data_IF_124530962471
#
_entry.id   IF_124530962471
#
_cell.length_a   1.000
_cell.length_b   1.000
_cell.length_c   1.000
_cell.angle_alpha   90.00
_cell.angle_beta   90.00
_cell.angle_gamma   90.00
#
_symmetry.space_group_name_H-M   'P 1'
#
loop_
_entity.id
_entity.type
_entity.pdbx_description
1 polymer ?
#
# COMPACT_ATOMS: atom_id res chain seq x y z
N UNK A 1 -0.36 -16.72 18.71
CA UNK A 1 -1.76 -17.08 18.41
C UNK A 1 -2.26 -17.56 20.17
N UNK A 2 -1.47 -18.49 20.18
CA UNK A 2 -1.54 -19.73 20.93
C UNK A 2 -1.89 -19.45 22.98
N UNK A 3 -0.89 -17.68 22.42
CA UNK A 3 -0.67 -17.10 23.90
C UNK A 3 -0.68 -15.79 23.44
N UNK A 4 -1.67 -15.02 23.85
CA UNK A 4 -1.43 -13.75 22.81
C UNK A 4 -0.87 -12.21 24.06
N UNK A 5 -0.79 -12.96 25.42
CA UNK A 5 -0.43 -12.09 26.70
C UNK A 5 1.30 -11.98 26.75
N UNK A 6 2.19 -13.33 26.32
CA UNK A 6 3.38 -13.12 25.95
C UNK A 6 4.30 -13.15 24.03
N UNK A 7 4.91 -11.97 24.03
CA UNK A 7 5.44 -12.02 22.48
C UNK A 7 6.55 -12.74 22.13
N UNK A 8 7.12 -13.90 22.11
CA UNK A 8 7.91 -14.92 21.94
C UNK A 8 8.92 -13.92 20.88
N UNK A 9 8.44 -13.44 20.29
CA UNK A 9 9.13 -13.11 18.74
C UNK A 9 10.13 -11.37 19.66
N UNK A 10 11.84 -11.89 19.22
CA UNK A 10 12.62 -10.96 19.59
C UNK A 10 12.24 -9.63 18.66
N UNK A 11 12.00 -8.69 19.22
CA UNK A 11 11.82 -7.22 18.88
C UNK A 11 12.34 -6.88 17.45
N UNK A 12 13.67 -7.20 17.49
CA UNK A 12 14.17 -7.00 16.13
C UNK A 12 13.62 -7.59 14.97
N UNK A 13 12.87 -8.59 15.32
CA UNK A 13 12.83 -9.36 14.21
C UNK A 13 10.75 -9.76 14.39
N UNK A 14 10.06 -8.22 14.66
CA UNK A 14 8.94 -8.51 15.18
C UNK A 14 7.81 -8.03 13.84
N UNK A 15 8.64 -6.99 12.92
CA UNK A 15 8.03 -6.32 11.66
C UNK A 15 8.16 -7.22 10.69
N UNK A 16 9.36 -8.38 10.59
CA UNK A 16 9.70 -9.54 9.20
C UNK A 16 8.23 -10.04 9.71
N UNK A 17 8.46 -10.73 11.13
CA UNK A 17 7.83 -12.05 11.62
C UNK A 17 6.13 -11.65 11.15
N UNK A 18 5.66 -10.72 11.85
CA UNK A 18 4.06 -10.25 11.41
C UNK A 18 3.92 -10.05 10.12
N UNK A 19 4.64 -9.55 9.04
CA UNK A 19 4.18 -8.83 8.16
C UNK A 19 4.46 -10.39 7.02
N UNK A 20 5.15 -11.04 7.41
CA UNK A 20 5.35 -12.77 6.37
C UNK A 20 4.14 -13.22 7.49
N UNK A 21 4.03 -13.52 8.19
CA UNK A 21 2.37 -13.91 8.63
C UNK A 21 1.41 -13.34 8.22
N UNK A 22 1.09 -12.09 7.93
CA UNK A 22 0.12 -11.45 7.27
C UNK A 22 -0.23 -11.64 6.16
N UNK A 23 1.13 -11.66 5.34
CA UNK A 23 1.13 -11.96 3.88
C UNK A 23 0.74 -13.18 3.39
N UNK A 24 1.31 -14.47 4.28
CA UNK A 24 0.66 -15.77 4.07
C UNK A 24 -0.23 -16.34 4.40
N UNK A 25 -1.23 -15.47 5.29
CA UNK A 25 -2.16 -15.93 6.19
C UNK A 25 -3.68 -15.42 5.60
N UNK A 26 -4.55 -15.25 6.22
CA UNK A 26 -5.48 -14.12 5.73
C UNK A 26 -6.42 -13.69 6.89
N UNK A 27 -7.99 -13.52 6.77
CA UNK A 27 -8.46 -12.99 7.88
C UNK A 27 -7.98 -13.27 9.61
N UNK A 28 -8.11 -14.34 9.56
CA UNK A 28 -7.58 -14.97 10.85
C UNK A 28 -6.25 -14.47 11.91
N UNK A 29 -5.15 -14.36 11.08
CA UNK A 29 -3.99 -13.67 11.18
C UNK A 29 -3.93 -12.36 11.34
N UNK A 30 -4.69 -11.42 10.47
CA UNK A 30 -4.55 -9.86 10.17
C UNK A 30 -5.74 -9.86 11.44
N UNK A 31 -7.00 -9.96 11.69
CA UNK A 31 -7.47 -9.86 12.91
C UNK A 31 -6.97 -10.00 14.15
N UNK A 32 -5.97 -11.19 14.44
CA UNK A 32 -5.40 -11.11 15.28
C UNK A 32 -4.50 -10.30 15.45
N UNK A 33 -3.83 -9.94 14.72
CA UNK A 33 -2.72 -8.76 14.94
C UNK A 33 -3.09 -7.34 15.21
N UNK A 34 -4.60 -6.97 14.26
CA UNK A 34 -4.75 -6.02 14.63
C UNK A 34 -5.51 -6.05 15.66
N UNK A 35 -6.22 -6.95 16.69
CA UNK A 35 -6.37 -6.65 18.21
C UNK A 35 -5.60 -6.68 18.99
N UNK A 36 -3.85 -6.96 18.94
CA UNK A 36 -2.90 -6.57 19.67
C UNK A 36 -2.61 -5.17 19.40
N UNK A 37 -3.38 -4.06 18.95
CA UNK A 37 -3.08 -3.06 18.54
C UNK A 37 -3.07 -1.83 19.57
N UNK A 38 -2.09 -1.39 20.32
CA UNK A 38 -2.38 -0.91 21.93
C UNK A 38 -2.07 0.77 21.63
N UNK A 39 -3.05 1.38 20.83
CA UNK A 39 -3.16 2.64 20.37
C UNK A 39 -2.91 3.67 21.64
N UNK A 40 -1.62 4.65 21.68
CA UNK A 40 -1.42 5.43 22.68
C UNK A 40 -0.79 4.88 24.00
N UNK A 41 0.27 3.72 23.53
CA UNK A 41 0.95 3.12 24.74
C UNK A 41 2.42 3.50 24.25
N UNK A 42 2.69 4.76 25.18
CA UNK A 42 3.91 4.97 24.42
C UNK A 42 5.43 3.96 25.27
N UNK A 43 4.88 2.67 25.82
CA UNK A 43 5.88 2.03 26.20
C UNK A 43 6.03 1.16 25.04
N UNK A 44 5.00 0.51 24.26
CA UNK A 44 4.84 -0.05 23.01
C UNK A 44 4.96 0.38 21.91
N UNK A 45 5.49 1.44 21.50
CA UNK A 45 5.35 2.38 20.48
C UNK A 45 6.07 1.61 19.69
N UNK A 46 6.90 1.26 19.18
CA UNK A 46 7.55 0.49 18.42
C UNK A 46 7.29 -1.16 17.87
N UNK A 47 6.80 -1.33 19.04
CA UNK A 47 5.88 -2.64 18.66
C UNK A 47 4.73 -2.28 17.97
N UNK A 48 3.98 -1.02 18.47
CA UNK A 48 2.34 -1.04 17.86
C UNK A 48 2.34 -0.64 16.34
N UNK A 49 4.04 0.48 16.30
CA UNK A 49 4.04 0.77 15.01
C UNK A 49 3.96 -0.76 14.14
N UNK A 50 5.22 -1.46 14.42
CA UNK A 50 5.85 -2.76 13.69
C UNK A 50 4.40 -3.85 12.92
N UNK A 51 3.20 -3.49 14.15
CA UNK A 51 2.10 -4.11 14.15
C UNK A 51 1.09 -3.26 12.99
N UNK A 52 1.54 -2.30 13.23
CA UNK A 52 0.57 -1.33 11.79
C UNK A 52 1.38 -1.21 10.73
N UNK A 53 2.76 -1.46 10.43
CA UNK A 53 3.01 -1.70 9.58
C UNK A 53 2.52 -3.29 8.64
N UNK A 54 2.88 -4.25 9.47
CA UNK A 54 2.82 -5.15 9.11
C UNK A 54 1.37 -6.43 8.40
N UNK A 55 -0.01 -4.98 9.06
CA UNK A 55 -0.99 -5.07 8.70
C UNK A 55 -1.12 -4.87 7.26
N UNK A 56 -0.36 -4.13 6.77
CA UNK A 56 -0.71 -3.49 4.72
C UNK A 56 0.27 -4.65 4.35
N UNK A 57 1.11 -5.56 4.90
CA UNK A 57 1.34 -6.80 4.17
C UNK A 57 0.57 -7.28 3.50
N UNK A 58 -0.64 -7.94 3.77
CA UNK A 58 -1.80 -8.37 3.27
C UNK A 58 -2.06 -8.57 1.94
N UNK A 59 -2.24 -9.42 1.03
CA UNK A 59 -2.20 -10.05 -0.27
C UNK A 59 -3.74 -9.89 -0.51
N UNK A 60 -4.95 -10.14 0.24
CA UNK A 60 -6.14 -10.09 -0.17
C UNK A 60 -6.77 -8.80 0.15
N UNK A 61 -6.93 -8.19 -0.99
CA UNK A 61 -8.03 -7.30 -1.08
C UNK A 61 -8.87 -6.44 -0.33
N UNK A 62 -9.87 -7.55 0.32
CA UNK A 62 -11.20 -7.23 1.30
C UNK A 62 -10.32 -6.71 2.39
N UNK A 63 -9.36 -7.28 2.82
CA UNK A 63 -8.35 -6.83 4.16
C UNK A 63 -7.99 -5.76 4.05
N UNK A 64 -7.39 -5.30 2.86
CA UNK A 64 -6.75 -4.39 2.45
C UNK A 64 -7.14 -3.50 2.52
N UNK A 65 -8.55 -3.00 2.13
CA UNK A 65 -9.42 -2.24 1.82
C UNK A 65 -10.09 -1.85 3.45
N UNK A 66 -10.19 -2.55 4.43
CA UNK A 66 -11.17 -2.70 5.05
C UNK A 66 -9.86 -1.78 6.12
N UNK A 67 -8.88 -2.15 5.73
CA UNK A 67 -7.49 -1.21 6.58
C UNK A 67 -7.09 -0.24 6.20
N UNK A 68 -7.65 0.66 4.93
CA UNK A 68 -7.96 1.85 4.23
C UNK A 68 -8.59 2.52 4.85
N UNK A 69 -10.00 1.99 5.39
CA UNK A 69 -10.99 2.58 5.39
C UNK A 69 -10.70 2.91 6.59
N UNK A 70 -10.01 2.41 7.73
CA UNK A 70 -9.70 2.87 9.47
C UNK A 70 -8.32 3.77 9.08
N UNK A 71 -7.37 3.70 8.03
CA UNK A 71 -6.42 4.59 8.09
C UNK A 71 -7.04 5.72 8.05
N UNK A 72 -7.92 6.28 6.75
CA UNK A 72 -8.54 7.20 5.84
C UNK A 72 -9.22 8.12 7.88
N UNK A 73 -9.98 7.20 8.80
CA UNK A 73 -10.60 8.02 10.18
C UNK A 73 -9.43 7.77 10.76
N UNK A 74 -8.22 7.89 10.79
CA UNK A 74 -7.57 7.74 11.91
C UNK A 74 -5.66 8.52 11.50
N UNK A 75 -5.73 9.60 11.61
CA UNK A 75 -4.68 10.23 11.33
C UNK A 75 -3.04 9.67 11.67
N UNK A 76 -3.38 9.27 12.63
CA UNK A 76 -1.88 8.02 13.84
C UNK A 76 -2.03 6.86 13.01
N UNK A 77 -3.00 6.72 11.68
CA UNK A 77 -2.43 5.50 10.94
C UNK A 77 -1.76 6.18 9.33
N UNK A 78 -1.82 7.69 9.20
CA UNK A 78 -1.35 7.92 7.62
C UNK A 78 -0.31 7.45 7.26
N UNK A 79 0.89 7.43 8.33
CA UNK A 79 2.22 6.92 8.25
C UNK A 79 2.20 5.76 7.07
N UNK A 80 1.80 4.53 7.51
CA UNK A 80 1.22 2.94 6.90
C UNK A 80 0.94 3.72 5.60
N UNK A 81 0.73 4.90 5.04
CA UNK A 81 0.03 4.96 3.25
C UNK A 81 1.85 4.88 2.66
N UNK A 82 2.95 5.07 3.45
CA UNK A 82 4.08 4.78 2.69
C UNK A 82 4.23 3.37 2.39
N UNK A 83 3.88 2.51 3.12
CA UNK A 83 3.56 0.94 3.02
C UNK A 83 2.33 0.73 2.43
N UNK A 84 1.46 0.76 2.40
CA UNK A 84 0.26 0.79 1.31
C UNK A 84 0.82 0.98 -0.23
N UNK A 85 1.55 2.28 -0.83
CA UNK A 85 2.10 2.41 -1.44
C UNK A 85 3.22 1.91 -2.55
N UNK A 86 3.81 0.88 -1.29
CA UNK A 86 5.10 -0.23 -1.66
C UNK A 86 4.22 -1.85 -1.95
N UNK A 87 3.06 -1.41 -1.21
CA UNK A 87 2.36 -2.65 -1.15
C UNK A 87 1.75 -3.55 -3.13
N UNK A 88 2.19 -4.47 -3.75
CA UNK A 88 0.79 -4.29 -4.52
C UNK A 88 -0.55 -4.15 -5.07
N UNK A 89 -1.27 -4.38 -3.82
CA UNK A 89 -2.75 -4.28 -3.46
C UNK A 89 -2.77 -3.09 -2.89
N UNK A 90 -2.11 -2.73 -1.98
CA UNK A 90 -1.99 -1.11 -1.58
C UNK A 90 -2.22 0.02 -2.43
N UNK A 91 -1.24 -0.14 -2.88
CA UNK A 91 -1.25 0.91 -4.24
C UNK A 91 -2.03 1.10 -4.95
N UNK A 92 -2.45 -0.37 -5.57
CA UNK A 92 -3.97 0.04 -6.34
C UNK A 92 -4.84 0.63 -5.67
N UNK A 93 -5.12 0.03 -4.79
CA UNK A 93 -6.31 1.00 -3.39
C UNK A 93 -5.86 2.44 -4.07
N UNK A 94 -4.52 2.60 -3.20
CA UNK A 94 -4.39 4.15 -3.46
C UNK A 94 -4.80 4.91 -4.74
N UNK A 95 -4.81 4.28 -5.83
CA UNK A 95 -4.71 5.07 -7.25
C UNK A 95 -6.29 4.72 -7.31
N UNK A 96 -6.36 3.41 -6.90
CA UNK A 96 -8.07 3.69 -7.15
C UNK A 96 -9.18 4.89 -6.11
N UNK A 97 -8.55 5.13 -4.83
CA UNK A 97 -8.59 6.19 -4.60
C UNK A 97 -8.77 7.61 -5.03
N UNK A 98 -7.47 8.03 -5.86
CA UNK A 98 -7.20 8.96 -6.73
C UNK A 98 -8.25 9.20 -7.96
N UNK A 99 -8.94 8.10 -8.52
CA UNK A 99 -9.25 7.73 -9.38
C UNK A 99 -10.91 8.16 -8.89
N UNK A 100 -10.95 8.74 -8.19
CA UNK A 100 -12.58 9.35 -7.55
C UNK A 100 -12.83 10.48 -7.05
N UNK A 101 -12.89 11.92 -8.27
CA UNK A 101 -12.77 13.12 -7.97
C UNK A 101 -13.40 14.03 -6.94
N UNK A 102 -14.15 12.80 -6.08
CA UNK A 102 -14.93 13.16 -4.93
C UNK A 102 -14.35 13.00 -3.83
N UNK A 103 -13.14 12.41 -4.16
CA UNK A 103 -12.01 12.19 -2.85
C UNK A 103 -11.13 13.40 -2.64
N UNK A 104 -10.97 14.11 -3.51
CA UNK A 104 -10.16 15.37 -3.43
C UNK A 104 -10.57 16.49 -2.75
N UNK A 105 -11.96 16.83 -3.09
CA UNK A 105 -13.10 17.43 -1.65
C UNK A 105 -13.28 16.75 0.12
N UNK A 106 -13.65 15.72 -0.66
CA UNK A 106 -14.04 15.13 0.68
C UNK A 106 -13.10 14.58 1.74
N UNK A 107 -12.03 14.60 1.23
CA UNK A 107 -10.77 13.61 2.08
C UNK A 107 -9.41 14.41 1.49
N UNK A 108 -9.38 15.91 1.63
CA UNK A 108 -8.50 16.76 1.07
C UNK A 108 -7.29 16.12 1.70
N UNK A 109 -7.39 16.14 2.41
CA UNK A 109 -5.81 15.98 3.46
C UNK A 109 -5.32 14.51 3.31
N UNK A 110 -6.36 13.70 3.31
CA UNK A 110 -5.98 12.11 3.23
C UNK A 110 -5.44 11.86 2.12
N UNK A 111 -6.27 12.37 1.01
CA UNK A 111 -5.47 13.06 -0.35
C UNK A 111 -4.22 13.19 -1.01
N UNK A 112 -3.79 14.30 -0.20
CA UNK A 112 -2.69 14.74 -0.29
C UNK A 112 -1.72 13.85 0.20
N UNK A 113 -1.98 13.07 1.20
CA UNK A 113 -0.86 11.96 1.71
C UNK A 113 -0.86 11.01 0.76
N UNK A 114 -1.73 10.64 0.24
CA UNK A 114 -1.84 9.62 -0.78
C UNK A 114 -0.82 9.91 -1.76
N UNK A 115 -0.88 11.08 -2.60
CA UNK A 115 -0.26 11.86 -3.40
C UNK A 115 1.13 11.59 -2.96
N UNK A 116 1.55 12.42 -1.87
CA UNK A 116 2.90 12.20 -1.08
C UNK A 116 3.42 10.60 -1.06
N UNK A 117 2.92 9.81 -0.50
CA UNK A 117 3.18 8.67 -0.55
C UNK A 117 3.51 7.90 -1.65
N UNK A 118 2.58 7.86 -2.88
CA UNK A 118 2.85 7.41 -4.08
C UNK A 118 3.97 8.24 -5.14
N UNK A 119 4.13 9.72 -4.93
CA UNK A 119 5.60 10.21 -5.51
C UNK A 119 6.35 9.69 -4.82
N UNK A 120 6.75 9.21 -3.45
CA UNK A 120 8.00 9.09 -2.92
C UNK A 120 8.32 6.90 -3.71
N UNK A 121 7.20 6.59 -3.65
CA UNK A 121 7.17 5.47 -4.80
C UNK A 121 6.38 4.99 -5.72
N UNK A 122 6.56 5.32 -6.71
CA UNK A 122 5.80 5.85 -7.84
C UNK A 122 5.98 4.26 -8.92
N UNK A 123 5.24 3.90 -8.88
CA UNK A 123 4.53 2.48 -9.36
C UNK A 123 4.45 2.91 -10.92
N UNK A 124 4.67 1.96 -11.74
CA UNK A 124 3.72 1.91 -13.39
C UNK A 124 2.43 1.92 -13.32
N UNK A 125 1.67 3.22 -13.86
CA UNK A 125 0.41 2.87 -13.57
C UNK A 125 0.28 1.76 -14.55
N UNK A 126 0.65 1.40 -15.01
CA UNK A 126 0.16 0.72 -16.49
C UNK A 126 -0.60 -1.02 -16.04
N UNK A 127 -1.66 -0.75 -15.08
CA UNK A 127 -2.80 -1.86 -15.18
C UNK A 127 -4.10 -1.03 -15.53
N UNK A 128 -4.33 -0.89 -16.91
CA UNK A 128 -4.83 -0.24 -17.46
C UNK A 128 -6.83 0.06 -16.80
N UNK A 129 -6.90 -0.48 -15.71
CA UNK A 129 -7.96 -0.28 -15.15
C UNK A 129 -8.29 1.26 -14.24
N UNK A 130 -6.52 1.78 -14.49
CA UNK A 130 -6.64 2.96 -13.15
C UNK A 130 -6.21 4.05 -14.23
N UNK A 131 -5.33 3.65 -15.27
CA UNK A 131 -5.11 5.05 -16.16
C UNK A 131 -6.23 6.09 -17.02
N UNK A 132 -7.26 5.24 -17.67
CA UNK A 132 -8.13 6.18 -17.97
C UNK A 132 -8.61 7.28 -17.31
N UNK A 133 -9.51 6.47 -16.12
CA UNK A 133 -9.98 7.48 -14.84
C UNK A 133 -9.39 8.23 -14.36
N UNK A 134 -7.99 8.24 -14.04
CA UNK A 134 -7.16 9.30 -13.24
C UNK A 134 -6.45 10.25 -14.44
N UNK A 135 -6.76 10.29 -15.50
CA UNK A 135 -6.69 11.06 -16.38
C UNK A 135 -8.11 11.55 -16.91
N UNK A 136 -9.31 11.52 -16.54
CA UNK A 136 -10.54 12.48 -16.33
C UNK A 136 -10.46 12.97 -15.18
N UNK A 137 -10.02 12.33 -14.12
CA UNK A 137 -10.02 13.38 -12.59
C UNK A 137 -8.81 14.56 -12.73
N UNK A 138 -7.57 14.09 -13.38
CA UNK A 138 -6.55 15.15 -13.68
C UNK A 138 -7.58 16.38 -15.01
N UNK A 139 -8.28 16.03 -15.76
CA UNK A 139 -9.08 16.68 -16.40
C UNK A 139 -10.05 17.82 -15.57
N UNK A 140 -10.48 17.28 -14.24
CA UNK A 140 -11.46 17.93 -13.73
C UNK A 140 -11.18 19.01 -13.09
N UNK A 141 -11.64 20.38 -13.26
CA UNK A 141 -11.19 21.77 -12.63
C UNK A 141 -11.60 21.92 -11.88
N UNK A 142 -12.60 21.42 -11.27
CA UNK A 142 -13.43 21.19 -9.84
C UNK A 142 -12.10 21.34 -8.49
N UNK A 143 -11.01 19.80 -8.83
CA UNK A 143 -10.42 20.15 -7.57
C UNK A 143 -9.37 20.94 -7.59
N UNK A 144 -9.29 20.98 -6.16
CA UNK A 144 -7.68 22.09 -5.94
C UNK A 144 -6.79 22.41 -6.68
N UNK A 145 -6.25 23.81 -6.83
CA UNK A 145 -5.75 23.32 -8.05
C UNK A 145 -3.76 23.13 -7.29
N UNK A 146 -3.54 23.09 -6.31
CA UNK A 146 -2.57 22.27 -5.73
C UNK A 146 -2.35 20.71 -5.83
N UNK A 147 -3.72 20.66 -5.61
CA UNK A 147 -3.77 18.56 -5.64
C UNK A 147 -3.45 18.35 -6.92
N UNK A 148 -4.49 19.08 -7.86
CA UNK A 148 -4.35 18.62 -9.10
C UNK A 148 -2.69 19.11 -10.00
N UNK A 149 -2.06 19.91 -9.47
CA UNK A 149 -0.63 19.91 -9.68
C UNK A 149 0.18 18.45 -9.29
N UNK A 150 -0.12 18.28 -7.97
CA UNK A 150 0.62 16.68 -7.33
C UNK A 150 -0.18 15.54 -8.08
N UNK A 151 -1.59 15.46 -8.83
CA UNK A 151 -1.75 14.44 -9.23
C UNK A 151 -0.81 14.36 -10.30
N UNK A 152 -0.94 15.79 -11.97
CA UNK A 152 -0.16 15.57 -12.66
C UNK A 152 1.10 15.34 -12.67
N UNK A 153 1.55 16.10 -11.72
CA UNK A 153 3.66 15.45 -11.58
C UNK A 153 3.96 13.76 -10.88
N UNK A 154 2.57 13.83 -10.15
CA UNK A 154 2.63 11.70 -9.99
C UNK A 154 2.27 11.11 -11.11
N UNK A 155 1.39 11.82 -12.00
CA UNK A 155 1.02 10.67 -13.68
C UNK A 155 2.40 10.90 -14.43
N UNK A 156 3.09 11.42 -14.31
CA UNK A 156 4.32 12.15 -14.98
C UNK A 156 5.44 11.00 -14.88
N UNK A 157 5.77 11.23 -13.57
CA UNK A 157 6.73 10.28 -13.05
C UNK A 157 6.39 8.84 -12.80
N UNK A 158 5.15 8.39 -12.86
CA UNK A 158 4.38 7.10 -13.17
C UNK A 158 4.49 6.94 -14.50
N UNK A 159 4.36 7.75 -15.06
CA UNK A 159 4.10 7.31 -17.11
C UNK A 159 5.31 7.33 -17.68
N UNK A 160 6.27 7.84 -17.00
CA UNK A 160 7.96 8.02 -17.75
C UNK A 160 8.76 6.41 -17.51
N UNK A 161 8.11 5.46 -16.60
CA UNK A 161 8.09 4.09 -16.57
C UNK A 161 7.90 3.38 -17.21
N UNK A 162 7.22 3.36 -18.64
CA UNK A 162 6.50 2.94 -19.40
C UNK A 162 7.51 1.80 -20.27
N UNK A 163 8.86 2.97 -20.54
CA UNK A 163 10.48 1.94 -21.02
C UNK A 163 10.15 0.94 -20.54
N UNK A 164 10.22 0.27 -19.38
CA UNK A 164 10.75 -0.47 -18.25
C UNK A 164 11.07 -1.94 -18.55
N UNK A 165 9.55 -2.12 -19.51
CA UNK A 165 9.98 -3.50 -20.02
C UNK A 165 10.64 -3.57 -21.14
N UNK A 166 10.80 -2.76 -21.58
CA UNK A 166 12.02 -2.61 -22.88
C UNK A 166 13.32 -2.94 -22.09
N UNK A 167 13.46 -1.46 -21.26
CA UNK A 167 14.78 -1.40 -20.57
C UNK A 167 15.31 -2.77 -20.07
N UNK A 168 14.29 -3.56 -19.11
CA UNK A 168 14.82 -4.65 -18.56
C UNK A 168 14.06 -5.76 -19.36
N UNK A 169 13.80 -5.95 -20.49
CA UNK A 169 13.58 -7.48 -21.07
C UNK A 169 14.63 -8.50 -20.47
N UNK A 170 16.00 -7.96 -21.17
CA UNK A 170 17.04 -9.07 -20.62
C UNK A 170 16.80 -9.11 -19.54
N UNK A 171 16.60 -8.80 -18.17
CA UNK A 171 16.14 -9.79 -16.46
C UNK A 171 15.04 -10.50 -16.87
N UNK A 172 14.03 -10.17 -17.66
CA UNK A 172 12.83 -11.24 -17.76
C UNK A 172 13.69 -12.26 -18.41
N UNK A 173 13.86 -11.95 -19.54
CA UNK A 173 14.62 -13.45 -20.62
C UNK A 173 15.41 -14.37 -19.85
N UNK A 174 16.47 -13.60 -18.79
CA UNK A 174 17.19 -14.13 -18.27
C UNK A 174 16.85 -15.35 -16.99
N UNK A 175 16.01 -14.33 -16.31
CA UNK A 175 14.90 -14.81 -15.50
C UNK A 175 13.72 -16.05 -15.51
N UNK A 176 13.74 -15.79 -16.76
CA UNK A 176 12.69 -16.85 -17.74
C UNK A 176 13.50 -18.03 -17.86
N UNK A 177 14.89 -17.92 -18.44
CA UNK A 177 15.62 -19.19 -18.69
C UNK A 177 16.57 -19.69 -17.70
N UNK A 178 17.01 -19.04 -16.30
CA UNK A 178 17.60 -19.45 -15.65
C UNK A 178 16.84 -19.79 -14.51
N UNK A 179 15.73 -19.15 -13.99
CA UNK A 179 14.33 -20.03 -12.94
C UNK A 179 13.44 -20.89 -13.09
N UNK A 180 13.51 -21.89 -12.57
CA UNK A 180 13.30 -23.19 -12.49
C UNK A 180 11.60 -22.90 -12.43
N UNK A 181 10.82 -23.18 -13.40
CA UNK A 181 9.23 -23.21 -12.74
C UNK A 181 8.74 -24.13 -11.74
N UNK A 182 9.04 -23.79 -10.74
CA UNK A 182 8.42 -24.35 -9.38
C UNK A 182 6.85 -24.37 -9.53
N UNK A 183 6.49 -25.08 -9.77
CA UNK A 183 4.73 -25.72 -9.76
C UNK A 183 4.67 -25.87 -8.68
N UNK A 184 4.48 -25.23 -7.68
CA UNK A 184 3.79 -25.98 -6.61
C UNK A 184 2.41 -26.72 -6.46
N UNK A 185 2.05 -27.98 -6.74
CA UNK A 185 1.36 -28.25 -6.17
C UNK A 185 0.14 -27.81 -5.04
N UNK A 186 -0.56 -27.05 -5.60
CA UNK A 186 -1.73 -26.84 -3.97
C UNK A 186 -2.16 -27.98 -3.58
#
# INVERSE_FOLDING_TARGET
MSKPETNPIRPDLRFITYCTAIRHGGHVEWKFLEGQLTLNDSVNEEDTENKMLALTCSRDTEIMKEYLKRVRKNENLWFTLDYFAKSPVGNQLLWDHLSDVHNFDKHKDFTEFILNALAKYPYSLFSGRNYEKILLTEANNQIDPELREKLKYLFEISSGKRTWTEVYSAIIQWLKKNIPIVTHSL
#
